data_IF_570825854848
#
_entry.id   IF_570825854848
#
_cell.length_a   1.000
_cell.length_b   1.000
_cell.length_c   1.000
_cell.angle_alpha   90.00
_cell.angle_beta   90.00
_cell.angle_gamma   90.00
#
_symmetry.space_group_name_H-M   'P 1'
#
loop_
_entity.id
_entity.type
_entity.pdbx_description
1 polymer ?
#
# COMPACT_ATOMS: atom_id res chain seq x y z
N UNK A 1 -12.98 12.32 -9.75
CA UNK A 1 -11.95 11.32 -9.08
C UNK A 1 -10.32 10.72 -9.55
N UNK A 2 -9.69 11.28 -9.12
CA UNK A 2 -7.81 10.91 -9.58
C UNK A 2 -7.99 9.62 -10.04
N UNK A 3 -7.38 8.89 -10.74
CA UNK A 3 -6.72 7.93 -10.63
C UNK A 3 -5.25 7.42 -10.16
N UNK A 4 -5.21 6.26 -9.17
CA UNK A 4 -3.95 5.97 -8.73
C UNK A 4 -2.99 5.61 -9.65
N UNK A 5 -1.82 5.48 -9.69
CA UNK A 5 -0.61 4.96 -10.99
C UNK A 5 0.15 4.55 -10.07
N UNK A 6 0.97 3.06 -9.93
CA UNK A 6 1.67 2.51 -9.40
C UNK A 6 2.61 2.44 -10.26
N UNK A 7 3.91 2.36 -9.70
CA UNK A 7 5.11 1.97 -10.58
C UNK A 7 5.56 0.64 -10.92
N UNK A 8 5.96 0.30 -11.81
CA UNK A 8 6.34 -1.24 -11.72
C UNK A 8 7.11 -1.62 -9.86
N UNK A 9 8.10 -0.95 -9.74
CA UNK A 9 8.63 -1.31 -7.95
C UNK A 9 7.55 -1.43 -6.77
N UNK A 10 6.54 -0.41 -7.33
CA UNK A 10 5.46 -0.85 -6.34
C UNK A 10 4.59 -2.44 -6.14
N UNK A 11 4.12 -2.27 -7.60
CA UNK A 11 3.38 -3.29 -7.69
C UNK A 11 4.58 -4.73 -7.11
N UNK A 12 5.41 -4.69 -7.85
CA UNK A 12 6.45 -5.75 -7.11
C UNK A 12 6.64 -5.95 -5.69
N UNK A 13 6.78 -4.62 -4.79
CA UNK A 13 7.07 -4.57 -3.25
C UNK A 13 5.44 -5.42 -2.53
N UNK A 14 4.34 -4.84 -3.50
CA UNK A 14 3.14 -5.80 -2.91
C UNK A 14 2.89 -6.84 -3.34
N UNK A 15 3.60 -7.50 -4.10
CA UNK A 15 3.65 -9.19 -4.48
C UNK A 15 4.45 -9.49 -3.54
N UNK A 16 5.72 -9.06 -3.08
CA UNK A 16 6.06 -9.62 -1.95
C UNK A 16 5.53 -9.43 -0.97
N UNK A 17 5.05 -8.38 0.19
CA UNK A 17 4.74 -8.17 1.00
C UNK A 17 3.29 -9.66 1.00
N UNK A 18 2.91 -9.57 -0.10
CA UNK A 18 1.68 -10.87 -0.02
C UNK A 18 2.34 -12.32 -0.03
N UNK A 19 3.13 -11.92 -0.25
CA UNK A 19 3.58 -13.76 -0.41
C UNK A 19 4.67 -14.03 1.03
N UNK A 20 5.15 -13.29 1.35
CA UNK A 20 5.87 -13.44 2.67
C UNK A 20 4.94 -13.54 3.41
N UNK A 21 3.80 -12.38 3.72
CA UNK A 21 2.60 -12.75 4.79
C UNK A 21 2.15 -14.38 4.69
N UNK A 22 1.51 -14.59 3.43
CA UNK A 22 1.42 -15.68 3.28
C UNK A 22 1.76 -16.87 3.30
N UNK A 23 3.30 -17.00 3.76
CA UNK A 23 3.97 -18.61 4.21
C UNK A 23 3.94 -18.20 5.31
N UNK A 24 4.10 -17.05 5.88
CA UNK A 24 4.45 -16.81 7.41
C UNK A 24 2.89 -17.23 8.34
N UNK A 25 1.69 -16.86 8.02
CA UNK A 25 0.35 -16.10 8.46
C UNK A 25 -0.51 -16.94 7.76
N UNK A 26 -0.62 -17.45 6.39
CA UNK A 26 -1.37 -18.29 5.60
C UNK A 26 -2.05 -17.03 4.98
N UNK A 27 -3.35 -17.58 3.68
CA UNK A 27 -3.71 -17.06 2.76
C UNK A 27 -5.33 -16.12 3.35
N UNK A 28 -5.91 -16.45 4.48
CA UNK A 28 -6.66 -15.41 4.49
C UNK A 28 -5.96 -13.97 5.20
N UNK A 29 -4.88 -14.51 6.39
CA UNK A 29 -4.43 -13.71 7.25
C UNK A 29 -3.54 -12.18 6.03
N UNK A 30 -3.17 -13.37 4.94
CA UNK A 30 -2.53 -12.56 3.89
C UNK A 30 -3.59 -11.38 3.09
N UNK A 31 -4.34 -11.75 2.55
CA UNK A 31 -5.79 -11.28 1.83
C UNK A 31 -5.76 -10.29 2.13
N UNK A 32 -6.31 -10.23 3.72
CA UNK A 32 -7.04 -9.71 4.65
C UNK A 32 -6.02 -7.86 5.05
N UNK A 33 -4.89 -8.77 5.24
CA UNK A 33 -3.55 -7.28 4.95
C UNK A 33 -3.63 -6.60 3.46
N UNK A 34 -3.27 -7.39 2.76
CA UNK A 34 -3.14 -6.64 1.59
C UNK A 34 -4.37 -5.96 0.69
N UNK A 35 -5.69 -6.60 1.02
CA UNK A 35 -6.73 -5.63 1.24
C UNK A 35 -7.08 -4.16 2.10
N UNK A 36 -6.55 -4.52 3.11
CA UNK A 36 -6.58 -2.94 4.06
C UNK A 36 -5.46 -2.34 3.37
N UNK A 37 -4.46 -2.24 3.12
CA UNK A 37 -3.36 -1.65 2.31
C UNK A 37 -3.94 -1.04 0.94
N UNK A 38 -4.08 -1.95 0.26
CA UNK A 38 -5.08 -1.31 -1.27
C UNK A 38 -6.50 -0.49 -0.62
N UNK A 39 -7.25 -0.33 0.11
CA UNK A 39 -8.07 0.15 0.38
C UNK A 39 -7.13 1.89 1.30
N UNK A 40 -6.65 1.88 2.03
CA UNK A 40 -5.60 3.13 2.20
C UNK A 40 -5.06 3.67 1.13
N UNK A 41 -4.75 3.18 0.23
CA UNK A 41 -3.90 3.63 -1.03
C UNK A 41 -5.20 4.38 -2.05
N UNK A 42 -6.64 3.34 -1.86
CA UNK A 42 -8.09 4.04 -2.58
C UNK A 42 -8.20 5.29 -2.49
N UNK A 43 -7.83 5.33 -1.05
CA UNK A 43 -8.48 6.58 -0.29
C UNK A 43 -7.86 8.03 -0.51
N UNK A 44 -6.35 7.67 -1.12
CA UNK A 44 -5.47 9.04 -1.89
C UNK A 44 -6.08 9.52 -3.25
N UNK A 45 -7.15 9.01 -3.74
CA UNK A 45 -8.30 9.22 -4.76
C UNK A 45 -9.16 10.60 -4.73
N UNK A 46 -9.23 10.13 -3.32
CA UNK A 46 -10.42 11.92 -2.74
C UNK A 46 -9.75 12.74 -1.69
N UNK A 47 -8.32 11.98 -1.00
CA UNK A 47 -7.69 12.51 -0.26
C UNK A 47 -6.23 12.88 -0.51
N UNK A 48 -5.53 13.11 -1.88
CA UNK A 48 -4.65 13.23 -1.96
C UNK A 48 -3.14 13.61 -0.77
N UNK A 49 -3.31 14.08 0.23
CA UNK A 49 -2.81 14.78 0.92
C UNK A 49 -2.85 13.65 2.63
N UNK A 50 -3.47 12.84 2.46
CA UNK A 50 -3.73 11.83 3.26
C UNK A 50 -2.56 10.75 3.58
N UNK A 51 -1.92 11.62 4.68
CA UNK A 51 -0.05 11.13 5.55
C UNK A 51 0.66 11.95 5.18
N UNK A 52 1.26 12.09 6.27
CA UNK A 52 2.29 12.79 6.90
C UNK A 52 3.38 13.13 5.63
N UNK A 53 4.02 14.34 5.00
CA UNK A 53 4.79 14.38 3.82
C UNK A 53 5.85 13.61 4.65
N UNK A 54 6.82 13.25 3.79
CA UNK A 54 8.14 12.59 4.53
C UNK A 54 9.45 13.29 4.59
N UNK A 55 9.21 14.22 3.05
CA UNK A 55 10.11 15.34 3.06
C UNK A 55 9.66 16.42 4.75
N UNK A 56 8.22 16.50 4.94
CA UNK A 56 8.15 17.45 6.38
C UNK A 56 8.93 16.68 7.56
N UNK A 57 8.61 15.63 7.36
CA UNK A 57 8.89 14.25 8.47
C UNK A 57 10.87 13.92 8.86
N UNK A 58 11.35 14.40 7.80
CA UNK A 58 12.71 13.63 7.77
C UNK A 58 13.58 15.20 7.59
N UNK A 59 13.17 15.72 7.39
CA UNK A 59 13.54 17.27 7.33
C UNK A 59 14.38 17.45 5.81
N UNK A 60 14.30 16.83 4.81
CA UNK A 60 14.76 17.22 3.32
C UNK A 60 13.84 17.83 2.76
#
# INVERSE_FOLDING_TARGET
MKKILYSPNAIEKLQKIKWNIRVKYGVQISNRIIKNILSAIKELRTYENKGVSVARMTGI
#
